data_IF_798655461041
#
_entry.id   IF_798655461041
#
_cell.length_a   1.000
_cell.length_b   1.000
_cell.length_c   1.000
_cell.angle_alpha   90.00
_cell.angle_beta   90.00
_cell.angle_gamma   90.00
#
_symmetry.space_group_name_H-M   'P 1'
#
loop_
_entity.id
_entity.type
_entity.pdbx_description
1 polymer ?
#
# COMPACT_ATOMS: atom_id res chain seq x y z
N UNK A 1 5.48 2.72 -1.20
CA UNK A 1 6.33 3.65 -1.74
C UNK A 1 6.16 4.62 -1.07
N UNK A 2 7.35 5.78 -1.36
CA UNK A 2 7.26 6.73 0.06
C UNK A 2 8.08 8.29 -0.94
N UNK A 3 6.77 9.05 -1.42
CA UNK A 3 7.56 9.90 -1.77
C UNK A 3 7.92 10.83 -0.95
N UNK A 4 7.56 11.33 -0.01
CA UNK A 4 7.96 12.38 1.00
C UNK A 4 8.86 11.86 1.96
N UNK A 5 8.86 10.52 2.18
CA UNK A 5 10.06 10.47 3.15
C UNK A 5 11.16 10.21 2.69
N UNK A 6 11.10 10.13 1.04
CA UNK A 6 12.52 10.13 0.47
C UNK A 6 13.11 10.92 -0.48
N UNK A 7 12.54 12.27 0.16
CA UNK A 7 12.75 13.59 -0.77
C UNK A 7 12.19 14.58 -0.05
N UNK A 8 13.14 16.08 0.09
CA UNK A 8 13.88 15.95 -0.80
C UNK A 8 15.33 15.05 0.16
N UNK A 9 16.24 13.80 -0.74
CA UNK A 9 17.21 13.39 -0.39
C UNK A 9 18.01 13.96 0.64
N UNK A 10 18.42 15.10 0.32
CA UNK A 10 19.27 15.69 0.91
C UNK A 10 18.92 16.65 2.59
N UNK A 11 17.96 16.24 2.71
CA UNK A 11 17.56 16.96 4.00
C UNK A 11 16.75 15.45 5.05
N UNK A 12 15.77 14.55 3.60
CA UNK A 12 15.64 13.37 4.99
C UNK A 12 16.33 12.37 5.20
N UNK A 13 17.72 12.03 4.54
CA UNK A 13 18.55 10.91 4.55
C UNK A 13 18.42 9.99 4.70
N UNK A 14 17.00 9.27 4.07
CA UNK A 14 16.14 8.34 4.20
C UNK A 14 16.53 7.38 3.21
N UNK A 15 16.95 6.32 3.67
CA UNK A 15 16.99 5.46 2.58
C UNK A 15 16.36 4.11 2.16
N UNK A 16 16.17 3.58 1.31
CA UNK A 16 14.33 3.05 0.70
C UNK A 16 14.67 1.66 2.06
N UNK A 17 15.89 1.09 1.83
CA UNK A 17 16.22 -0.13 2.22
C UNK A 17 15.67 -0.26 3.98
N UNK A 18 15.41 0.78 4.83
CA UNK A 18 15.30 1.11 5.84
C UNK A 18 13.42 0.34 6.04
N UNK A 19 12.55 0.40 4.79
CA UNK A 19 11.15 0.22 4.99
C UNK A 19 11.36 -1.14 4.44
N UNK A 20 11.84 -1.63 3.88
CA UNK A 20 12.16 -3.15 3.47
C UNK A 20 12.78 -4.00 4.82
N UNK A 21 13.58 -3.31 5.33
CA UNK A 21 14.02 -3.96 6.77
C UNK A 21 13.13 -3.96 7.92
N UNK A 22 12.29 -2.76 7.80
CA UNK A 22 11.12 -3.16 8.88
C UNK A 22 9.87 -3.92 8.48
N UNK A 23 9.35 -4.04 6.77
CA UNK A 23 8.39 -5.32 6.66
C UNK A 23 9.09 -6.49 6.66
N UNK A 24 10.37 -6.19 6.99
CA UNK A 24 11.03 -7.92 6.55
C UNK A 24 10.90 -8.44 8.31
N UNK A 25 11.00 -7.57 9.14
CA UNK A 25 11.05 -7.61 10.56
C UNK A 25 9.86 -8.04 10.54
N UNK A 26 8.47 -8.21 10.17
CA UNK A 26 7.36 -8.65 10.65
C UNK A 26 7.06 -9.78 10.33
N UNK A 27 8.23 -10.83 9.25
CA UNK A 27 8.60 -11.73 8.79
C UNK A 27 7.48 -11.90 7.13
N UNK A 28 6.98 -10.81 7.02
CA UNK A 28 6.38 -10.19 5.36
C UNK A 28 8.05 -10.44 4.49
N UNK A 29 7.55 -10.95 2.82
CA UNK A 29 8.47 -11.01 2.24
C UNK A 29 8.06 -9.65 1.17
N UNK A 30 9.17 -8.77 1.00
CA UNK A 30 9.47 -7.45 -0.09
C UNK A 30 9.59 -8.24 -1.78
N UNK A 31 8.14 -8.39 -2.27
CA UNK A 31 8.66 -7.86 -3.54
C UNK A 31 9.38 -7.31 -4.46
N UNK A 32 9.88 -6.36 -4.94
CA UNK A 32 10.10 -5.46 -6.19
C UNK A 32 9.31 -5.28 -7.09
N UNK A 33 9.04 -4.17 -7.60
CA UNK A 33 8.11 -3.60 -8.75
C UNK A 33 8.12 -2.98 -9.24
N UNK A 34 8.25 -2.73 -10.85
CA UNK A 34 9.16 -1.64 -11.63
C UNK A 34 8.47 0.11 -11.02
N UNK A 35 7.08 0.37 -10.61
CA UNK A 35 6.61 1.71 -10.27
C UNK A 35 6.64 1.65 -8.83
N UNK A 36 7.92 1.25 -8.22
CA UNK A 36 7.84 1.61 -6.26
C UNK A 36 8.08 2.59 -6.01
N UNK A 37 8.81 3.68 -7.18
CA UNK A 37 9.07 5.22 -6.31
C UNK A 37 8.13 5.88 -6.77
N UNK A 38 6.70 5.70 -7.83
CA UNK A 38 5.62 6.46 -8.43
C UNK A 38 4.57 6.98 -7.41
N UNK A 39 4.52 8.30 -7.19
CA UNK A 39 3.60 8.74 -6.34
C UNK A 39 2.27 7.74 -6.35
N UNK A 40 1.54 8.46 -5.33
CA UNK A 40 0.15 7.63 -5.59
C UNK A 40 -0.60 8.07 -6.17
N UNK A 41 -0.50 9.48 -6.30
CA UNK A 41 -1.87 10.78 -6.45
C UNK A 41 -2.59 10.88 -5.56
N UNK A 42 -2.81 11.00 -4.86
CA UNK A 42 -3.47 11.82 -3.42
C UNK A 42 -3.19 12.87 -3.46
N UNK A 43 -2.05 13.63 -3.14
CA UNK A 43 -2.11 15.17 -3.39
C UNK A 43 -2.29 15.70 -4.85
N UNK A 44 -2.38 15.26 -5.83
CA UNK A 44 -2.83 15.37 -7.36
C UNK A 44 -4.19 15.52 -7.14
N UNK A 45 -5.03 14.18 -6.44
CA UNK A 45 -6.47 14.41 -6.79
C UNK A 45 -7.50 15.60 -6.44
N UNK A 46 -7.26 16.62 -5.81
CA UNK A 46 -7.88 17.81 -5.71
C UNK A 46 -7.82 18.84 -6.69
N UNK A 47 -6.89 18.58 -7.79
CA UNK A 47 -6.53 19.25 -9.13
C UNK A 47 -6.77 18.47 -10.24
N UNK A 48 -5.80 17.19 -9.99
CA UNK A 48 -6.36 16.60 -11.56
C UNK A 48 -6.92 15.04 -11.00
N UNK A 49 -7.88 14.66 -11.30
CA UNK A 49 -8.90 13.60 -10.73
C UNK A 49 -8.34 12.36 -11.21
N UNK A 50 -8.83 12.47 -13.19
CA UNK A 50 -8.00 11.46 -13.88
C UNK A 50 -6.79 10.78 -13.53
N UNK A 51 -5.69 12.04 -13.85
CA UNK A 51 -4.32 11.60 -13.75
C UNK A 51 -4.22 11.32 -11.92
N UNK A 52 -4.45 11.75 -10.98
CA UNK A 52 -4.68 10.83 -9.57
C UNK A 52 -5.24 9.37 -9.82
N UNK A 53 -6.01 9.02 -10.26
CA UNK A 53 -6.87 7.64 -10.28
C UNK A 53 -5.93 7.07 -11.37
N UNK A 54 -5.23 7.64 -12.39
CA UNK A 54 -4.11 6.58 -13.11
C UNK A 54 -2.98 6.66 -12.53
N UNK A 55 -2.53 7.03 -11.72
CA UNK A 55 -1.34 7.52 -10.94
C UNK A 55 -1.73 5.98 -9.96
N UNK A 56 -2.72 5.67 -8.93
CA UNK A 56 -3.46 4.71 -8.61
C UNK A 56 -3.37 3.73 -8.70
N UNK A 57 -4.09 3.79 -9.86
CA UNK A 57 -4.31 2.53 -11.09
C UNK A 57 -2.77 1.90 -11.52
N UNK A 58 -2.16 2.53 -11.93
CA UNK A 58 -0.70 1.95 -12.69
C UNK A 58 0.19 1.29 -11.63
N UNK A 59 0.10 1.87 -10.46
CA UNK A 59 0.88 1.41 -9.31
C UNK A 59 0.50 -0.07 -8.79
N UNK A 60 -0.84 0.23 -9.04
CA UNK A 60 -1.81 -0.92 -8.09
C UNK A 60 -1.39 -2.51 -9.09
N UNK A 61 -1.57 -1.85 -10.05
CA UNK A 61 -1.15 -2.81 -11.52
C UNK A 61 -0.04 -3.66 -11.50
N UNK A 62 1.26 -2.67 -10.92
CA UNK A 62 2.59 -2.63 -11.32
C UNK A 62 2.83 -3.89 -10.15
N UNK A 63 1.64 -3.58 -8.55
CA UNK A 63 2.29 -4.19 -7.61
C UNK A 63 1.50 -5.66 -7.83
N UNK A 64 0.43 -5.72 -8.73
CA UNK A 64 -0.61 -7.25 -8.51
C UNK A 64 0.40 -8.12 -9.98
N UNK A 65 0.91 -7.35 -11.16
CA UNK A 65 1.94 -8.15 -11.91
C UNK A 65 3.14 -8.73 -11.24
N UNK A 66 3.34 -8.11 -10.42
CA UNK A 66 5.12 -8.16 -9.38
C UNK A 66 4.94 -9.50 -8.45
N UNK A 67 2.99 -9.79 -8.43
CA UNK A 67 2.61 -11.08 -7.62
C UNK A 67 2.76 -10.67 -5.88
N UNK A 68 2.05 -9.32 -5.54
CA UNK A 68 1.71 -8.80 -4.41
C UNK A 68 0.53 -9.20 -3.99
N UNK A 69 0.65 -10.09 -2.92
CA UNK A 69 -0.69 -10.34 -1.87
C UNK A 69 -1.56 -9.49 -1.07
N UNK A 70 -0.41 -8.17 -0.50
CA UNK A 70 -1.44 -7.30 -0.15
C UNK A 70 -0.10 -5.72 -0.43
N UNK A 71 -0.36 -4.68 -0.24
CA UNK A 71 0.50 -3.70 -0.51
C UNK A 71 0.48 -2.87 1.09
N UNK A 72 1.65 -2.04 1.28
CA UNK A 72 1.78 -1.86 2.72
C UNK A 72 2.24 -0.55 2.58
N UNK A 73 2.18 0.71 3.21
CA UNK A 73 2.37 1.87 3.34
C UNK A 73 2.12 2.45 4.49
N UNK A 74 2.88 3.28 4.74
CA UNK A 74 3.56 4.42 6.32
C UNK A 74 2.53 5.90 6.44
N UNK A 75 1.93 6.01 4.66
CA UNK A 75 1.05 7.12 4.87
C UNK A 75 -0.26 7.11 4.48
N UNK A 76 -1.00 7.41 5.67
CA UNK A 76 -2.63 7.73 5.51
C UNK A 76 -3.24 8.25 4.21
N UNK A 77 -2.55 8.96 3.74
CA UNK A 77 -2.95 9.69 2.59
C UNK A 77 -2.77 8.53 1.64
N UNK A 78 -1.52 7.96 1.04
CA UNK A 78 -1.66 6.71 0.50
C UNK A 78 -2.38 5.49 0.36
N UNK A 79 -2.40 5.48 1.40
CA UNK A 79 -3.44 3.62 2.32
C UNK A 79 -5.01 4.47 1.41
N UNK A 80 -5.05 5.61 1.80
CA UNK A 80 -6.58 6.35 1.23
C UNK A 80 -6.86 5.76 -0.12
N UNK A 81 -5.84 6.31 -0.85
CA UNK A 81 -5.79 6.35 -2.13
C UNK A 81 -5.35 5.51 -2.89
N UNK A 82 -4.98 4.14 -2.36
CA UNK A 82 -4.62 2.78 -3.48
C UNK A 82 -5.81 2.09 -2.83
N UNK A 83 -6.55 2.20 -1.58
CA UNK A 83 -7.52 1.32 -1.12
C UNK A 83 -9.40 1.93 -1.69
N UNK A 84 -9.43 2.93 -1.64
CA UNK A 84 -10.63 3.59 -2.16
C UNK A 84 -10.68 3.47 -3.82
N UNK A 85 -9.55 3.98 -4.52
CA UNK A 85 -9.61 4.05 -5.91
C UNK A 85 -9.97 2.71 -6.56
N UNK A 86 -9.72 1.36 -6.20
CA UNK A 86 -9.82 0.18 -6.30
C UNK A 86 -11.01 0.08 -6.92
N UNK A 87 -12.23 0.87 -5.94
CA UNK A 87 -13.55 0.50 -5.80
C UNK A 87 -14.07 1.44 -7.05
N UNK A 88 -13.61 2.23 -7.96
CA UNK A 88 -13.79 2.75 -9.25
C UNK A 88 -13.10 2.06 -10.23
N UNK A 89 -12.38 1.56 -10.52
CA UNK A 89 -11.13 1.01 -11.15
C UNK A 89 -12.23 0.25 -12.27
N UNK A 90 -13.00 -0.54 -11.38
CA UNK A 90 -14.17 -1.40 -12.03
C UNK A 90 -14.61 -0.95 -13.57
N UNK A 91 -15.21 0.57 -12.94
CA UNK A 91 -15.92 1.02 -13.36
C UNK A 91 -15.44 1.94 -14.57
N UNK A 92 -14.22 2.89 -14.50
CA UNK A 92 -13.60 3.43 -15.57
C UNK A 92 -12.94 2.44 -16.21
N UNK A 93 -12.36 1.47 -15.51
CA UNK A 93 -11.02 0.55 -16.71
C UNK A 93 -11.32 -0.71 -16.70
N UNK A 94 -12.41 -1.44 -16.14
CA UNK A 94 -12.88 -2.86 -16.34
C UNK A 94 -12.00 -3.59 -15.37
N UNK A 95 -11.22 -3.29 -14.56
CA UNK A 95 -10.12 -3.85 -13.61
C UNK A 95 -10.12 -3.99 -12.30
N UNK A 96 -10.05 -5.34 -11.71
CA UNK A 96 -9.93 -5.27 -10.63
C UNK A 96 -9.17 -5.98 -10.34
N UNK A 97 -8.40 -5.45 -8.97
CA UNK A 97 -7.20 -5.76 -8.20
C UNK A 97 -7.35 -6.80 -6.91
N UNK A 98 -8.41 -6.27 -6.01
CA UNK A 98 -8.70 -6.75 -5.13
C UNK A 98 -7.50 -6.72 -4.21
N UNK A 99 -6.02 -5.77 -3.69
CA UNK A 99 -5.33 -5.66 -3.35
C UNK A 99 -5.21 -4.93 -2.31
N UNK A 100 -4.71 -5.99 -1.00
CA UNK A 100 -5.45 -5.23 0.68
C UNK A 100 -3.99 -4.08 0.55
N UNK A 101 -4.79 -3.06 0.97
CA UNK A 101 -3.52 -1.90 0.94
C UNK A 101 -3.91 -1.51 2.34
N UNK A 102 -2.25 -1.95 2.96
CA UNK A 102 -2.21 -1.98 4.62
C UNK A 102 -1.48 -1.00 5.07
N UNK A 103 -1.71 0.02 6.43
CA UNK A 103 -0.91 0.77 6.82
C UNK A 103 0.38 -0.33 7.42
N UNK A 104 1.32 0.22 7.86
CA UNK A 104 2.89 -0.73 8.34
C UNK A 104 2.42 -0.72 9.76
N UNK A 105 1.79 0.06 10.49
CA UNK A 105 0.95 -0.21 11.88
C UNK A 105 0.18 -1.57 11.97
N UNK A 106 -0.72 -1.52 11.35
CA UNK A 106 -1.48 -2.90 11.30
C UNK A 106 -0.55 -4.12 11.07
N UNK A 107 0.41 -4.36 9.57
CA UNK A 107 1.02 -5.18 9.80
C UNK A 107 1.99 -5.90 11.38
N UNK A 108 2.26 -4.53 11.51
CA UNK A 108 3.33 -4.38 12.89
C UNK A 108 2.46 -4.98 13.96
N UNK A 109 1.72 -4.87 14.18
CA UNK A 109 0.36 -5.03 15.27
C UNK A 109 0.09 -6.74 15.04
N UNK A 110 -0.25 -7.13 13.60
CA UNK A 110 -0.40 -8.53 13.39
C UNK A 110 0.96 -9.29 13.93
N UNK A 111 1.86 -8.65 13.56
CA UNK A 111 3.31 -9.44 13.88
C UNK A 111 3.86 -9.97 15.57
N UNK A 112 2.87 -8.27 16.94
CA UNK A 112 3.04 -8.05 17.81
C UNK A 112 2.02 -9.11 18.57
N UNK A 113 1.32 -9.75 17.86
CA UNK A 113 0.42 -10.53 18.51
C UNK A 113 -1.22 -10.08 18.80
N UNK A 114 -1.27 -9.15 18.30
CA UNK A 114 -2.81 -8.16 18.08
C UNK A 114 -3.65 -8.80 17.37
N UNK A 115 -4.87 -8.81 17.13
CA UNK A 115 -6.01 -9.43 16.71
C UNK A 115 -6.85 -8.52 15.67
N UNK A 116 -7.49 -9.02 14.43
CA UNK A 116 -8.04 -8.28 13.34
C UNK A 116 -8.36 -6.80 13.83
N UNK A 117 -9.30 -7.01 14.95
CA UNK A 117 -9.93 -5.77 15.55
C UNK A 117 -9.53 -4.78 15.77
N UNK A 118 -8.17 -5.16 16.92
CA UNK A 118 -7.62 -4.39 17.45
C UNK A 118 -6.18 -3.40 16.35
N UNK A 119 -5.83 -4.31 15.04
CA UNK A 119 -5.22 -3.54 14.18
C UNK A 119 -6.54 -2.78 13.00
N UNK A 120 -7.66 -2.96 13.12
CA UNK A 120 -8.66 -2.54 12.43
C UNK A 120 -8.67 -2.97 10.68
N UNK A 121 -8.78 -4.25 10.43
CA UNK A 121 -8.53 -4.82 9.30
C UNK A 121 -9.91 -4.44 8.65
N UNK A 122 -10.74 -4.29 9.47
CA UNK A 122 -12.51 -4.26 8.98
C UNK A 122 -12.70 -3.08 8.75
N UNK A 123 -11.55 -2.10 8.96
CA UNK A 123 -11.55 -0.31 8.03
C UNK A 123 -11.10 -0.26 6.68
N UNK A 124 -10.49 -1.55 6.19
CA UNK A 124 -10.10 -1.66 5.07
C UNK A 124 -11.28 -1.44 3.73
N UNK A 125 -11.03 -0.51 2.58
CA UNK A 125 -12.47 -0.74 2.07
C UNK A 125 -12.12 -2.21 0.73
N UNK A 126 -11.29 -2.12 0.40
CA UNK A 126 -11.02 -3.39 -0.01
C UNK A 126 -10.21 -4.77 1.10
N UNK A 127 -11.35 -5.80 1.57
CA UNK A 127 -10.76 -6.58 2.53
C UNK A 127 -9.60 -7.14 2.45
N UNK A 128 -9.50 -7.11 3.45
CA UNK A 128 -7.88 -7.27 4.47
C UNK A 128 -7.65 -8.75 4.92
N UNK A 129 -8.90 -9.47 5.27
CA UNK A 129 -8.80 -10.29 6.10
C UNK A 129 -7.93 -11.61 5.48
N UNK A 130 -7.58 -11.78 4.28
CA UNK A 130 -6.81 -12.96 3.66
C UNK A 130 -5.48 -13.00 3.75
N UNK A 131 -5.21 -11.57 4.45
CA UNK A 131 -3.75 -11.84 5.36
C UNK A 131 -3.88 -12.50 6.31
N UNK A 132 -4.99 -12.68 7.34
CA UNK A 132 -4.77 -13.88 7.96
C UNK A 132 -4.57 -15.61 7.92
N UNK A 133 -4.83 -15.58 6.59
CA UNK A 133 -4.18 -16.66 5.96
C UNK A 133 -2.86 -16.57 5.87
N UNK A 134 -2.16 -15.35 6.19
CA UNK A 134 -0.63 -15.75 6.06
C UNK A 134 0.04 -15.61 7.22
N UNK A 135 -0.21 -15.28 8.33
CA UNK A 135 0.01 -15.29 9.42
C UNK A 135 0.08 -16.78 9.88
N UNK A 136 1.65 -17.08 10.59
CA UNK A 136 2.08 -18.39 11.02
C UNK A 136 2.13 -18.58 12.36
N UNK A 137 1.02 -19.22 12.99
CA UNK A 137 1.30 -19.38 14.33
C UNK A 137 2.60 -19.20 14.86
#
# INVERSE_FOLDING_TARGET
SFFHLLRPVDVTEFKPEYLQELVEATGASVVEYPLWKQCCGATVLPVDEDLAIRLARDKLKSMKEAGAVFATVVCPACGNQLDLQQLGLKESYGEIYNLPVLLYPQILGLALGMDDEEVGLGMNRVPANPILDHLSD
#
